data_IF_050500691663
#
_entry.id   IF_050500691663
#
_cell.length_a   1.000
_cell.length_b   1.000
_cell.length_c   1.000
_cell.angle_alpha   90.00
_cell.angle_beta   90.00
_cell.angle_gamma   90.00
#
_symmetry.space_group_name_H-M   'P 1'
#
loop_
_entity.id
_entity.type
_entity.pdbx_description
1 polymer ?
#
# COMPACT_ATOMS: atom_id res chain seq x y z
N UNK A 1 -20.27 23.09 7.59
CA UNK A 1 -20.27 21.56 6.30
C UNK A 1 -20.44 20.60 7.11
N UNK A 2 -21.87 20.45 7.22
CA UNK A 2 -22.61 19.04 7.56
C UNK A 2 -21.63 17.92 7.27
N UNK A 3 -20.88 16.80 7.96
CA UNK A 3 -20.36 15.52 8.24
C UNK A 3 -21.32 14.80 7.13
N UNK A 4 -20.93 14.30 6.12
CA UNK A 4 -21.31 13.74 5.14
C UNK A 4 -21.38 12.45 5.94
N UNK A 5 -22.21 11.29 5.85
CA UNK A 5 -22.28 10.12 6.58
C UNK A 5 -20.63 9.13 6.10
N UNK A 6 -19.98 9.10 7.47
CA UNK A 6 -19.26 8.78 6.73
C UNK A 6 -18.51 7.01 7.20
N UNK A 7 -19.64 6.31 7.86
CA UNK A 7 -19.64 5.52 8.10
C UNK A 7 -21.12 4.48 7.32
N UNK A 8 -20.98 3.32 6.77
CA UNK A 8 -21.95 2.32 6.80
C UNK A 8 -22.63 1.69 7.37
N UNK A 9 -23.97 2.52 7.71
CA UNK A 9 -25.00 2.12 8.36
C UNK A 9 -24.97 0.50 8.49
N UNK A 10 -25.46 -0.12 10.29
CA UNK A 10 -25.17 -1.28 10.21
C UNK A 10 -25.98 -2.05 9.51
N UNK A 11 -27.14 -1.68 9.49
CA UNK A 11 -28.27 -2.24 8.45
C UNK A 11 -28.17 -2.42 6.90
N UNK A 12 -27.08 -1.83 6.31
CA UNK A 12 -26.71 -1.94 4.93
C UNK A 12 -25.46 -3.18 5.04
N UNK A 13 -24.70 -3.54 6.44
CA UNK A 13 -23.94 -4.05 6.18
C UNK A 13 -24.02 -5.58 6.81
N UNK A 14 -25.31 -5.37 7.27
CA UNK A 14 -26.51 -7.01 7.37
C UNK A 14 -26.93 -7.17 6.52
N UNK A 15 -27.04 -6.34 5.28
CA UNK A 15 -27.92 -6.52 3.91
C UNK A 15 -26.86 -7.59 3.02
N UNK A 16 -25.42 -7.56 3.06
CA UNK A 16 -24.36 -8.00 2.36
C UNK A 16 -24.28 -9.25 3.23
N UNK A 17 -24.36 -9.82 3.99
CA UNK A 17 -24.03 -10.73 4.91
C UNK A 17 -25.42 -11.56 4.38
N UNK A 18 -26.66 -10.69 4.67
CA UNK A 18 -27.84 -11.25 3.52
C UNK A 18 -27.13 -12.38 2.31
N UNK A 19 -26.69 -11.16 1.59
CA UNK A 19 -26.01 -11.62 -0.29
C UNK A 19 -25.26 -12.53 -0.01
N UNK A 20 -24.02 -12.96 1.06
CA UNK A 20 -23.38 -13.83 1.27
C UNK A 20 -23.79 -15.38 1.79
N UNK A 21 -24.99 -14.92 2.28
CA UNK A 21 -26.05 -16.11 2.92
C UNK A 21 -26.28 -16.78 1.74
N UNK A 22 -26.85 -15.97 1.06
CA UNK A 22 -27.67 -16.23 -0.55
C UNK A 22 -27.20 -17.26 -1.32
N UNK A 23 -25.50 -16.63 -1.45
CA UNK A 23 -24.89 -17.00 -2.57
C UNK A 23 -24.29 -18.55 -2.16
N UNK A 24 -23.92 -18.47 -0.87
CA UNK A 24 -23.71 -19.75 -0.54
C UNK A 24 -24.32 -20.67 -0.50
N UNK A 25 -25.61 -20.90 -0.27
CA UNK A 25 -27.11 -21.29 -0.97
C UNK A 25 -27.24 -21.39 -2.06
N UNK A 26 -26.80 -20.45 -2.43
CA UNK A 26 -27.01 -20.38 -4.55
C UNK A 26 -26.23 -21.77 -4.78
N UNK A 27 -24.81 -21.82 -4.53
CA UNK A 27 -24.03 -22.82 -4.18
C UNK A 27 -23.69 -24.02 -3.97
N UNK A 28 -24.33 -24.32 -3.08
CA UNK A 28 -24.47 -25.70 -1.52
C UNK A 28 -24.25 -26.64 -2.35
N UNK A 29 -24.45 -27.18 -3.76
CA UNK A 29 -24.05 -28.19 -4.09
C UNK A 29 -22.64 -28.77 -4.62
N UNK A 30 -22.29 -27.37 -4.72
CA UNK A 30 -20.75 -27.42 -5.32
C UNK A 30 -20.15 -25.78 -5.43
N UNK A 31 -19.15 -25.60 -4.02
CA UNK A 31 -18.91 -24.96 -3.57
C UNK A 31 -18.17 -23.96 -4.71
N UNK A 32 -17.62 -23.06 -5.01
CA UNK A 32 -17.43 -22.45 -6.43
C UNK A 32 -15.72 -22.17 -5.49
N UNK A 33 -14.95 -22.08 -6.79
CA UNK A 33 -13.19 -21.86 -6.36
C UNK A 33 -12.88 -20.55 -6.89
N UNK A 34 -12.14 -19.81 -5.97
CA UNK A 34 -11.90 -18.53 -6.12
C UNK A 34 -10.47 -18.28 -6.46
N UNK A 35 -10.32 -16.85 -7.15
CA UNK A 35 -8.70 -16.50 -7.48
C UNK A 35 -8.91 -15.18 -7.49
N UNK A 36 -7.80 -14.81 -6.76
CA UNK A 36 -7.74 -13.38 -6.44
C UNK A 36 -6.29 -12.73 -6.62
N UNK A 37 -6.16 -11.85 -7.65
CA UNK A 37 -5.10 -11.49 -8.10
C UNK A 37 -4.60 -10.21 -7.80
N UNK A 38 -3.89 -9.82 -7.23
CA UNK A 38 -3.92 -8.16 -6.53
C UNK A 38 -2.17 -7.86 -6.89
N UNK A 39 -3.20 -6.33 -7.85
CA UNK A 39 -1.83 -5.90 -8.76
C UNK A 39 -1.63 -4.16 -8.45
N UNK A 40 -0.73 -4.62 -7.36
CA UNK A 40 -0.72 -2.55 -6.65
C UNK A 40 -0.12 -3.20 -5.30
N UNK A 41 -0.45 -1.48 -4.74
CA UNK A 41 0.53 -1.20 -3.55
C UNK A 41 -0.13 -2.09 -2.21
N UNK A 42 0.24 -1.85 -1.10
CA UNK A 42 0.02 -2.77 0.15
C UNK A 42 -1.81 -2.32 0.79
N UNK A 43 -2.51 -1.16 -0.11
CA UNK A 43 -3.67 -0.83 0.54
C UNK A 43 -4.43 -1.87 -0.57
N UNK A 44 -4.15 -2.15 -1.61
CA UNK A 44 -4.68 -3.10 -2.65
C UNK A 44 -4.92 -4.23 -1.98
N UNK A 45 -3.37 -5.18 -1.07
CA UNK A 45 -3.38 -6.09 -0.69
C UNK A 45 -4.24 -6.46 0.08
N UNK A 46 -4.42 -5.16 1.22
CA UNK A 46 -5.60 -4.84 2.60
C UNK A 46 -6.97 -5.30 1.39
N UNK A 47 -7.24 -5.07 0.83
CA UNK A 47 -8.31 -4.47 0.09
C UNK A 47 -8.68 -6.38 -0.27
N UNK A 48 -8.08 -6.77 -1.06
CA UNK A 48 -8.27 -8.14 -1.59
C UNK A 48 -8.20 -9.28 -0.23
N UNK A 49 -7.53 -9.01 0.70
CA UNK A 49 -8.51 -9.89 2.43
C UNK A 49 -9.67 -9.17 2.14
N UNK A 50 -10.11 -8.40 2.68
CA UNK A 50 -11.46 -8.51 2.69
C UNK A 50 -12.43 -9.09 1.24
N UNK A 51 -11.96 -8.71 0.27
CA UNK A 51 -12.35 -9.71 -0.99
C UNK A 51 -12.70 -11.26 -0.85
N UNK A 52 -11.29 -11.78 0.27
CA UNK A 52 -11.29 -12.92 -0.11
C UNK A 52 -11.89 -13.69 1.58
N UNK A 53 -12.41 -12.61 2.36
CA UNK A 53 -13.19 -12.72 3.71
C UNK A 53 -14.64 -12.83 2.63
N UNK A 54 -14.88 -11.70 2.29
CA UNK A 54 -16.60 -11.83 1.25
C UNK A 54 -16.66 -13.52 0.88
N UNK A 55 -16.05 -13.72 0.12
CA UNK A 55 -15.90 -14.88 -0.57
C UNK A 55 -15.88 -16.09 -0.25
N UNK A 56 -14.85 -16.24 1.13
CA UNK A 56 -14.77 -17.31 2.20
C UNK A 56 -16.28 -17.33 2.22
N UNK A 57 -16.77 -16.62 3.15
CA UNK A 57 -18.57 -16.36 3.94
C UNK A 57 -19.00 -16.33 2.52
N UNK A 58 -19.03 -16.56 1.43
CA UNK A 58 -20.11 -17.17 0.34
C UNK A 58 -19.79 -18.33 -0.01
N UNK A 59 -18.81 -19.15 0.87
CA UNK A 59 -18.50 -20.64 0.67
C UNK A 59 -17.72 -21.03 -0.19
N UNK A 60 -17.01 -19.86 -1.00
CA UNK A 60 -15.85 -20.43 -1.73
C UNK A 60 -14.29 -20.81 -1.15
N UNK A 61 -14.05 -21.63 -2.25
CA UNK A 61 -12.37 -22.05 -1.74
C UNK A 61 -11.66 -21.31 -2.37
N UNK A 62 -10.25 -21.59 -2.56
CA UNK A 62 -9.50 -20.83 -3.37
C UNK A 62 -8.24 -21.43 -4.15
N UNK A 63 -7.83 -21.15 -5.07
CA UNK A 63 -7.21 -21.46 -5.92
C UNK A 63 -6.32 -20.53 -6.62
N UNK A 64 -4.55 -21.11 -7.47
CA UNK A 64 -3.92 -20.07 -8.48
C UNK A 64 -4.06 -20.53 -9.25
N UNK A 65 -5.06 -21.29 -10.14
CA UNK A 65 -4.75 -21.42 -11.61
C UNK A 65 -6.06 -21.23 -11.85
N UNK A 66 -6.21 -19.90 -12.69
CA UNK A 66 -7.68 -19.54 -13.34
C UNK A 66 -8.57 -20.18 -13.76
N UNK A 67 -8.03 -21.49 -14.43
CA UNK A 67 -8.48 -22.14 -15.39
C UNK A 67 -9.24 -23.47 -14.47
N UNK A 68 -9.14 -23.40 -13.25
CA UNK A 68 -10.13 -24.08 -11.99
C UNK A 68 -10.73 -23.07 -11.25
N UNK A 69 -10.75 -21.25 -11.42
CA UNK A 69 -11.54 -20.94 -10.55
C UNK A 69 -13.20 -20.45 -11.41
N UNK A 70 -13.93 -20.33 -10.40
CA UNK A 70 -15.09 -20.02 -11.09
C UNK A 70 -15.42 -18.48 -10.75
N UNK A 71 -14.81 -17.73 -9.73
CA UNK A 71 -14.57 -16.75 -9.34
C UNK A 71 -13.58 -16.10 -10.08
N UNK A 72 -12.99 -15.01 -10.66
CA UNK A 72 -11.88 -14.33 -10.80
C UNK A 72 -11.80 -12.76 -10.41
N UNK A 73 -11.27 -12.35 -9.64
CA UNK A 73 -11.34 -10.94 -8.80
C UNK A 73 -9.89 -10.59 -9.10
N UNK A 74 -9.74 -9.60 -9.92
CA UNK A 74 -8.13 -8.79 -10.61
C UNK A 74 -8.59 -7.57 -9.74
N UNK A 75 -7.89 -7.29 -8.47
CA UNK A 75 -7.55 -6.07 -7.76
C UNK A 75 -6.62 -5.10 -8.34
N UNK A 76 -6.67 -3.71 -8.71
CA UNK A 76 -5.87 -3.24 -9.55
C UNK A 76 -5.39 -2.20 -9.15
N UNK A 77 -4.26 -1.52 -9.62
CA UNK A 77 -3.70 -0.43 -9.17
C UNK A 77 -4.29 0.98 -10.08
N UNK A 78 -4.22 2.17 -9.77
CA UNK A 78 -4.04 3.34 -11.15
C UNK A 78 -2.81 4.06 -11.11
N UNK A 79 -1.75 3.60 -9.85
CA UNK A 79 -0.49 4.16 -9.51
C UNK A 79 0.40 3.94 -11.08
N UNK A 80 0.89 2.57 -11.59
CA UNK A 80 2.02 1.75 -11.51
C UNK A 80 1.44 1.80 -13.18
N UNK A 81 2.03 2.29 -14.12
CA UNK A 81 1.72 2.47 -15.64
C UNK A 81 1.74 0.38 -16.04
N UNK A 82 2.84 0.13 -15.28
CA UNK A 82 3.39 -1.42 -15.39
C UNK A 82 1.89 -2.13 -14.99
N UNK A 83 1.48 -1.95 -14.28
CA UNK A 83 0.30 -2.55 -13.08
C UNK A 83 -0.29 -2.60 -14.62
N UNK A 84 -1.00 -1.21 -15.16
CA UNK A 84 -2.62 -1.26 -16.10
C UNK A 84 -2.03 -1.95 -16.88
N UNK A 85 -0.76 -2.16 -17.43
CA UNK A 85 -0.26 -2.45 -19.08
C UNK A 85 -0.58 -4.25 -18.36
N UNK A 86 -0.80 -4.60 -17.35
CA UNK A 86 -0.13 -5.97 -17.06
C UNK A 86 -1.56 -6.96 -16.59
N UNK A 87 -2.58 -5.81 -16.42
CA UNK A 87 -4.17 -6.21 -16.15
C UNK A 87 -4.36 -6.19 -17.38
N UNK A 88 -4.16 -5.44 -18.29
CA UNK A 88 -4.87 -5.56 -19.52
C UNK A 88 -4.91 -7.02 -20.47
N UNK A 89 -3.44 -7.51 -20.41
CA UNK A 89 -2.75 -9.05 -20.68
C UNK A 89 -3.37 -10.29 -20.03
N UNK A 90 -3.86 -9.86 -18.82
CA UNK A 90 -4.24 -10.72 -17.77
C UNK A 90 -5.94 -11.15 -18.19
N UNK A 91 -6.69 -9.71 -17.99
CA UNK A 91 -7.81 -9.87 -18.75
C UNK A 91 -8.27 -10.60 -20.24
N UNK A 92 -6.89 -10.31 -21.41
CA UNK A 92 -7.04 -10.89 -22.72
C UNK A 92 -7.04 -12.59 -22.15
N UNK A 93 -6.35 -12.74 -21.73
CA UNK A 93 -5.47 -14.19 -20.82
C UNK A 93 -6.84 -14.91 -19.94
N UNK A 94 -7.55 -14.22 -19.57
CA UNK A 94 -9.13 -14.78 -18.99
C UNK A 94 -10.17 -14.87 -20.91
N UNK A 95 -9.98 -14.80 -21.64
CA UNK A 95 -11.11 -15.20 -22.70
C UNK A 95 -10.89 -16.20 -22.99
N UNK A 96 -9.76 -17.01 -22.81
CA UNK A 96 -9.71 -18.55 -22.54
C UNK A 96 -10.14 -19.56 -21.56
N UNK A 97 -10.20 -19.08 -20.89
CA UNK A 97 -10.49 -19.74 -19.25
C UNK A 97 -12.05 -19.47 -18.90
N UNK A 98 -12.62 -18.34 -20.16
CA UNK A 98 -14.27 -17.68 -19.76
C UNK A 98 -14.56 -18.78 -21.26
N UNK A 99 -14.42 -19.29 -22.17
CA UNK A 99 -14.41 -19.55 -23.30
C UNK A 99 -14.56 -21.30 -23.10
N UNK A 100 -13.58 -21.95 -21.93
CA UNK A 100 -13.45 -23.17 -21.52
C UNK A 100 -14.75 -23.32 -20.23
N UNK A 101 -15.14 -22.43 -19.48
CA UNK A 101 -15.92 -22.41 -18.61
C UNK A 101 -16.53 -21.28 -18.63
N UNK A 102 -18.08 -21.61 -19.11
CA UNK A 102 -18.82 -20.15 -20.04
C UNK A 102 -19.42 -19.27 -18.50
N UNK A 103 -19.91 -20.27 -17.31
CA UNK A 103 -19.74 -19.44 -16.22
C UNK A 103 -19.05 -19.10 -15.37
N UNK A 104 -17.52 -18.89 -15.52
CA UNK A 104 -16.85 -18.30 -14.69
C UNK A 104 -17.24 -17.11 -14.77
N UNK A 105 -17.49 -16.21 -13.08
CA UNK A 105 -17.55 -14.70 -13.46
C UNK A 105 -16.02 -13.99 -12.77
N UNK A 106 -15.66 -13.45 -13.91
CA UNK A 106 -14.67 -12.43 -14.30
C UNK A 106 -15.08 -11.29 -13.71
N UNK A 107 -14.07 -10.50 -12.55
CA UNK A 107 -14.34 -9.49 -11.94
C UNK A 107 -13.04 -8.23 -12.24
N UNK A 108 -13.25 -6.94 -12.32
CA UNK A 108 -12.10 -6.45 -12.32
C UNK A 108 -12.46 -4.95 -11.34
N UNK A 109 -11.55 -4.89 -10.09
CA UNK A 109 -11.66 -3.91 -9.02
C UNK A 109 -10.52 -3.43 -8.51
N UNK A 110 -10.46 -2.58 -7.50
CA UNK A 110 -9.76 -1.36 -7.06
C UNK A 110 -9.49 -0.41 -7.90
N UNK A 111 -8.06 0.78 -7.92
CA UNK A 111 -8.26 1.94 -7.79
C UNK A 111 -8.39 2.23 -9.58
N UNK A 112 -7.85 1.27 -10.39
CA UNK A 112 -7.63 1.26 -11.58
C UNK A 112 -9.06 1.04 -12.52
N UNK A 113 -10.20 0.42 -11.31
CA UNK A 113 -11.23 0.32 -12.17
C UNK A 113 -12.21 0.93 -11.92
N UNK A 114 -11.93 2.26 -11.00
CA UNK A 114 -12.56 3.31 -10.52
C UNK A 114 -12.63 4.39 -11.70
N UNK A 115 -11.56 4.75 -12.54
CA UNK A 115 -11.53 5.52 -13.28
C UNK A 115 -12.33 4.94 -14.80
N UNK A 116 -13.20 6.31 -15.01
CA UNK A 116 -14.32 6.21 -16.20
C UNK A 116 -14.11 5.82 -17.10
N UNK A 117 -13.31 6.20 -17.74
CA UNK A 117 -12.27 5.63 -19.26
C UNK A 117 -12.04 4.13 -19.32
N UNK A 118 -11.27 3.69 -17.92
CA UNK A 118 -10.68 2.45 -17.36
C UNK A 118 -11.90 1.17 -17.63
N UNK A 119 -13.40 1.80 -16.89
CA UNK A 119 -14.61 1.01 -17.21
C UNK A 119 -15.21 1.55 -18.78
N UNK A 120 -15.48 2.36 -19.44
CA UNK A 120 -15.86 2.29 -20.24
C UNK A 120 -14.99 1.82 -21.52
N UNK A 121 -13.75 1.36 -21.19
CA UNK A 121 -12.28 0.44 -22.02
C UNK A 121 -13.21 -1.04 -22.19
N UNK A 122 -12.80 -1.24 -20.58
CA UNK A 122 -13.82 -2.54 -20.35
C UNK A 122 -14.85 -2.91 -20.88
N UNK A 123 -15.89 -2.68 -21.06
CA UNK A 123 -17.10 -2.08 -21.16
C UNK A 123 -17.17 -2.52 -22.79
N UNK A 124 -16.47 -1.55 -23.91
CA UNK A 124 -16.29 -2.13 -25.04
C UNK A 124 -16.04 -2.82 -25.28
N UNK A 125 -14.69 -3.45 -24.93
CA UNK A 125 -13.28 -4.60 -25.34
C UNK A 125 -13.35 -5.35 -24.57
N UNK A 126 -13.28 -5.44 -23.69
CA UNK A 126 -13.56 -6.52 -22.66
C UNK A 126 -14.55 -7.68 -22.61
N UNK A 127 -15.36 -7.92 -23.33
CA UNK A 127 -16.89 -8.35 -22.98
C UNK A 127 -17.27 -9.40 -22.20
N UNK A 128 -16.21 -10.44 -21.53
CA UNK A 128 -16.29 -11.39 -20.70
C UNK A 128 -15.47 -11.27 -19.15
N UNK A 129 -15.65 -9.62 -18.99
CA UNK A 129 -15.39 -9.34 -17.83
C UNK A 129 -16.78 -9.12 -17.07
N UNK A 130 -17.44 -9.36 -16.59
CA UNK A 130 -19.02 -9.52 -15.76
C UNK A 130 -19.19 -8.58 -14.54
N UNK A 131 -18.02 -8.13 -14.22
CA UNK A 131 -18.39 -7.24 -13.25
C UNK A 131 -16.92 -6.29 -12.54
N UNK A 132 -17.60 -5.02 -12.71
CA UNK A 132 -16.36 -4.38 -12.42
C UNK A 132 -16.45 -2.74 -11.45
N UNK A 133 -15.99 -2.95 -10.22
CA UNK A 133 -16.07 -1.86 -9.21
C UNK A 133 -14.84 -1.27 -8.82
N UNK A 134 -15.38 0.04 -8.36
CA UNK A 134 -14.41 0.36 -7.61
C UNK A 134 -13.95 0.72 -5.66
N UNK A 135 -12.99 1.33 -5.46
CA UNK A 135 -12.56 0.64 -3.84
C UNK A 135 -13.94 0.96 -2.93
N UNK A 136 -14.58 2.19 -3.64
CA UNK A 136 -15.83 2.38 -2.84
C UNK A 136 -16.79 1.76 -2.61
N UNK A 137 -16.80 0.59 -3.63
CA UNK A 137 -17.83 -0.23 -3.65
C UNK A 137 -17.72 -1.34 -3.38
N UNK A 138 -16.20 -1.65 -2.90
CA UNK A 138 -15.65 -2.60 -2.24
C UNK A 138 -16.83 -4.10 -1.13
N UNK A 139 -17.22 -3.09 -0.26
CA UNK A 139 -18.44 -3.30 0.76
C UNK A 139 -19.68 -4.16 -0.12
N UNK A 140 -19.81 -3.51 -1.12
CA UNK A 140 -20.95 -3.94 -1.62
C UNK A 140 -20.78 -5.32 -2.77
N UNK A 141 -19.24 -5.67 -2.16
CA UNK A 141 -19.26 -7.15 -3.54
C UNK A 141 -19.51 -8.15 -3.39
N UNK A 142 -20.59 -9.00 -2.28
CA UNK A 142 -21.61 -10.09 -2.19
C UNK A 142 -23.04 -9.49 -2.89
N UNK A 143 -23.26 -8.33 -2.79
CA UNK A 143 -24.54 -8.03 -3.59
C UNK A 143 -24.81 -7.59 -4.83
N UNK A 144 -22.99 -7.25 -5.56
CA UNK A 144 -22.58 -6.88 -6.67
C UNK A 144 -22.48 -8.03 -7.71
N UNK A 145 -22.02 -9.16 -6.74
CA UNK A 145 -21.86 -10.48 -7.24
C UNK A 145 -22.98 -11.18 -7.26
N UNK A 146 -23.93 -11.02 -6.97
CA UNK A 146 -25.39 -11.77 -6.53
C UNK A 146 -26.46 -11.40 -7.54
N UNK A 147 -26.05 -9.95 -8.16
CA UNK A 147 -26.27 -9.56 -9.54
C UNK A 147 -26.16 -10.16 -10.46
N UNK A 148 -24.79 -10.06 -10.84
CA UNK A 148 -24.19 -11.03 -11.76
C UNK A 148 -25.03 -12.39 -11.89
N UNK A 149 -24.69 -13.09 -10.65
CA UNK A 149 -25.06 -15.15 -10.68
C UNK A 149 -27.37 -14.67 -11.66
N UNK A 150 -27.97 -13.28 -10.77
CA UNK A 150 -29.04 -13.59 -10.54
C UNK A 150 -29.81 -12.76 -12.03
N UNK A 151 -29.24 -12.05 -12.17
CA UNK A 151 -29.90 -10.76 -13.58
C UNK A 151 -29.19 -11.40 -15.00
N UNK A 152 -27.56 -11.97 -15.23
CA UNK A 152 -27.33 -12.92 -16.51
C UNK A 152 -26.49 -11.98 -16.84
N UNK A 153 -26.44 -10.64 -16.45
CA UNK A 153 -25.85 -9.33 -17.10
C UNK A 153 -24.54 -9.07 -16.99
N UNK A 154 -23.79 -7.97 -16.99
CA UNK A 154 -22.59 -7.28 -16.95
C UNK A 154 -22.94 -5.98 -16.18
N UNK A 155 -22.05 -5.99 -15.03
CA UNK A 155 -22.25 -5.35 -13.66
C UNK A 155 -21.51 -4.05 -13.60
N UNK A 156 -21.69 -2.71 -13.75
CA UNK A 156 -20.41 -1.67 -13.29
C UNK A 156 -20.66 -0.87 -12.11
N UNK A 157 -20.08 -0.93 -11.07
CA UNK A 157 -19.99 0.06 -9.92
C UNK A 157 -19.21 1.11 -9.81
N UNK A 158 -18.91 2.23 -10.56
CA UNK A 158 -18.11 2.85 -10.71
C UNK A 158 -18.30 4.42 -10.66
N UNK A 159 -19.46 4.40 -9.75
CA UNK A 159 -19.98 5.93 -9.54
C UNK A 159 -19.19 6.69 -8.54
N UNK A 160 -19.33 7.85 -8.80
CA UNK A 160 -18.91 8.80 -7.48
C UNK A 160 -20.19 9.04 -6.55
N UNK A 161 -19.76 7.77 -5.59
CA UNK A 161 -20.23 7.83 -4.10
C UNK A 161 -19.23 8.34 -3.15
N UNK A 162 -19.48 9.49 -2.85
CA UNK A 162 -18.62 9.50 -1.43
C UNK A 162 -18.34 8.15 -0.88
N UNK A 163 -17.34 7.99 -1.26
CA UNK A 163 -16.55 7.04 -0.65
C UNK A 163 -17.37 6.74 1.28
N UNK A 164 -17.56 5.52 1.38
CA UNK A 164 -17.89 5.84 3.00
C UNK A 164 -16.54 4.12 4.17
N UNK A 165 -16.87 4.21 4.96
CA UNK A 165 -16.31 3.28 6.12
C UNK A 165 -17.07 2.06 6.26
N UNK A 166 -16.89 0.70 5.82
CA UNK A 166 -17.72 -0.34 6.25
C UNK A 166 -16.27 -0.97 7.27
N UNK A 167 -17.02 -0.76 8.75
CA UNK A 167 -16.37 -1.17 9.52
C UNK A 167 -17.26 -3.14 9.98
N UNK A 168 -15.95 -3.76 10.28
CA UNK A 168 -16.17 -5.30 10.83
C UNK A 168 -16.85 -6.26 9.54
N UNK A 169 -16.40 -5.88 8.03
CA UNK A 169 -16.21 -6.94 6.59
C UNK A 169 -15.17 -7.89 7.22
N UNK A 170 -15.82 -9.17 7.15
CA UNK A 170 -15.24 -10.63 7.23
C UNK A 170 -13.65 -9.96 6.29
N UNK A 171 -12.45 -10.30 6.79
CA UNK A 171 -10.95 -10.66 6.68
C UNK A 171 -10.35 -11.80 6.48
N UNK A 172 -9.53 -12.19 5.28
CA UNK A 172 -8.81 -13.04 5.18
C UNK A 172 -7.38 -12.72 5.43
N UNK A 173 -6.69 -13.10 6.33
CA UNK A 173 -4.80 -13.11 6.12
C UNK A 173 -4.07 -13.81 5.97
N UNK A 174 -3.21 -14.01 5.32
CA UNK A 174 -2.55 -15.36 4.86
C UNK A 174 -1.38 -15.10 6.08
N UNK A 175 -0.89 -16.32 6.57
CA UNK A 175 -0.22 -16.26 7.56
C UNK A 175 -0.60 -15.37 8.77
N UNK A 176 0.89 -15.80 10.06
CA UNK A 176 0.63 -14.59 10.88
C UNK A 176 1.84 -13.88 11.19
N UNK A 177 2.47 -13.24 10.37
CA UNK A 177 4.08 -12.88 10.54
C UNK A 177 3.49 -11.57 10.58
N UNK A 178 2.87 -11.01 9.45
CA UNK A 178 2.33 -9.83 8.93
C UNK A 178 0.92 -9.20 8.54
N UNK A 179 0.88 -8.26 9.22
CA UNK A 179 -0.71 -7.74 9.23
C UNK A 179 -0.65 -6.31 8.47
N UNK A 180 -1.72 -6.07 7.39
CA UNK A 180 -1.91 -4.64 7.33
C UNK A 180 -3.75 -3.93 8.03
N UNK A 181 -3.43 -2.90 8.22
CA UNK A 181 -4.45 -2.22 9.00
C UNK A 181 -4.67 -1.13 8.56
N UNK A 182 -5.73 -0.73 7.98
CA UNK A 182 -6.21 0.40 6.89
C UNK A 182 -6.63 1.12 8.44
N UNK A 183 -6.39 1.93 8.31
CA UNK A 183 -6.42 3.29 9.54
C UNK A 183 -7.39 4.19 8.92
N UNK A 184 -7.20 5.14 7.63
CA UNK A 184 -7.72 5.97 7.34
C UNK A 184 -7.80 5.53 5.72
N UNK A 185 -8.86 6.25 4.67
CA UNK A 185 -9.06 6.11 3.26
C UNK A 185 -9.18 7.40 2.66
N UNK A 186 -8.29 7.60 1.45
CA UNK A 186 -8.54 8.42 0.28
C UNK A 186 -7.56 10.08 0.59
N UNK A 187 -7.20 11.24 0.15
CA UNK A 187 -6.78 11.96 0.51
C UNK A 187 -6.79 13.26 -0.29
N UNK A 188 -6.51 14.36 0.62
CA UNK A 188 -6.88 15.76 0.52
C UNK A 188 -5.73 16.28 0.15
N UNK A 189 -4.39 15.90 -0.18
CA UNK A 189 -3.41 16.88 -0.96
C UNK A 189 -3.14 16.96 -1.92
N UNK A 190 -3.92 16.35 -3.03
CA UNK A 190 -4.26 17.11 -4.74
C UNK A 190 -3.14 17.47 -5.20
N UNK A 191 -1.93 16.58 -4.95
CA UNK A 191 -0.52 16.70 -5.43
C UNK A 191 -1.02 16.68 -7.24
N UNK A 192 -0.04 17.39 -7.64
CA UNK A 192 -0.14 17.90 -8.90
C UNK A 192 -0.40 16.78 -9.86
N UNK A 193 0.77 15.39 -9.90
CA UNK A 193 0.81 13.97 -10.22
C UNK A 193 -0.40 12.96 -9.96
N UNK A 194 -0.87 13.28 -8.96
CA UNK A 194 -1.40 12.14 -8.44
C UNK A 194 -2.74 11.80 -8.45
N UNK A 195 -3.59 10.28 -8.85
CA UNK A 195 -4.66 10.59 -9.17
C UNK A 195 -5.23 9.78 -8.23
N UNK A 196 -4.45 9.90 -6.67
CA UNK A 196 -5.45 9.25 -5.66
C UNK A 196 -6.52 9.80 -5.07
N UNK A 197 -6.54 10.80 -5.06
CA UNK A 197 -8.16 11.44 -4.74
C UNK A 197 -9.24 11.49 -5.40
N UNK A 198 -8.95 11.07 -6.92
CA UNK A 198 -10.24 11.12 -7.47
C UNK A 198 -10.47 9.63 -7.86
N UNK A 199 -9.42 8.46 -7.55
CA UNK A 199 -10.23 7.34 -7.17
C UNK A 199 -10.04 6.72 -5.93
N UNK A 200 -9.81 7.24 -5.06
CA UNK A 200 -9.97 7.22 -3.74
C UNK A 200 -10.67 7.73 -3.14
N UNK A 201 -11.27 9.20 -2.92
CA UNK A 201 -11.94 9.88 -2.57
C UNK A 201 -11.21 10.94 -1.73
N UNK A 202 -11.67 11.60 -0.69
CA UNK A 202 -11.13 12.05 0.22
C UNK A 202 -10.81 11.60 1.59
N UNK A 203 -10.36 12.48 2.39
CA UNK A 203 -9.99 11.60 3.76
C UNK A 203 -10.66 11.52 4.14
N UNK A 204 -10.87 10.38 5.18
CA UNK A 204 -11.82 9.40 6.00
C UNK A 204 -10.97 8.63 7.42
N UNK A 205 -11.55 8.89 7.75
CA UNK A 205 -10.38 8.25 9.54
C UNK A 205 -11.45 7.52 9.92
N UNK A 206 -10.93 6.29 10.30
CA UNK A 206 -11.55 4.99 11.04
C UNK A 206 -11.80 5.45 12.24
N UNK A 207 -12.89 4.69 13.32
CA UNK A 207 -12.83 5.29 14.30
C UNK A 207 -11.78 4.65 14.97
N UNK A 208 -11.07 5.35 16.13
CA UNK A 208 -9.91 5.11 17.17
C UNK A 208 -9.87 3.93 17.97
N UNK A 209 -10.92 3.19 18.54
CA UNK A 209 -11.51 2.25 19.34
C UNK A 209 -11.15 0.94 18.42
N UNK A 210 -11.88 1.55 17.37
CA UNK A 210 -12.31 0.07 16.28
C UNK A 210 -10.71 0.06 15.91
N UNK A 211 -10.11 0.82 15.47
CA UNK A 211 -8.42 0.24 15.09
C UNK A 211 -7.67 -0.52 16.49
N UNK A 212 -8.04 -0.23 17.44
CA UNK A 212 -7.40 -0.22 18.81
C UNK A 212 -7.60 -1.87 18.90
N UNK A 213 -8.94 -2.16 18.92
CA UNK A 213 -9.67 -3.61 18.88
C UNK A 213 -9.27 -4.61 17.83
N UNK A 214 -9.13 -3.70 16.82
CA UNK A 214 -8.60 -4.88 15.47
C UNK A 214 -6.71 -5.14 16.03
N UNK A 215 -5.92 -4.19 15.86
CA UNK A 215 -4.68 -4.37 16.22
C UNK A 215 -4.31 -5.30 17.68
N UNK A 216 -5.44 -5.17 18.52
CA UNK A 216 -5.55 -6.15 19.99
C UNK A 216 -5.64 -7.60 19.51
N UNK A 217 -6.60 -7.45 18.86
CA UNK A 217 -7.29 -9.41 17.80
C UNK A 217 -6.03 -9.46 17.19
N UNK A 218 -5.26 -8.75 16.90
CA UNK A 218 -4.29 -9.27 15.53
C UNK A 218 -3.03 -9.65 16.63
N UNK A 219 -2.48 -9.03 17.69
CA UNK A 219 -1.80 -9.27 18.44
C UNK A 219 -1.78 -10.64 19.44
N UNK A 220 -3.59 -10.46 19.91
CA UNK A 220 -3.68 -11.93 20.63
C UNK A 220 -3.46 -13.34 19.61
N UNK A 221 -3.97 -13.08 18.45
CA UNK A 221 -3.36 -13.95 17.69
C UNK A 221 -2.28 -14.55 17.04
N UNK A 222 -1.01 -13.54 17.45
CA UNK A 222 0.16 -13.91 17.55
C UNK A 222 0.70 -13.21 16.15
N UNK A 223 0.08 -12.50 15.71
CA UNK A 223 0.84 -11.24 14.40
C UNK A 223 1.89 -10.80 15.29
N UNK A 224 3.36 -10.94 14.30
CA UNK A 224 4.64 -10.19 14.39
C UNK A 224 4.75 -8.77 14.40
N UNK A 225 4.26 -8.34 13.24
CA UNK A 225 4.59 -6.84 12.59
C UNK A 225 2.94 -6.48 12.29
N UNK A 226 2.44 -5.40 12.41
CA UNK A 226 1.13 -4.57 11.81
C UNK A 226 1.77 -3.58 11.13
N UNK A 227 1.28 -3.25 10.01
CA UNK A 227 1.29 -1.91 9.22
C UNK A 227 0.20 -1.00 9.11
N UNK A 228 0.32 0.38 9.33
CA UNK A 228 -0.96 1.12 9.34
C UNK A 228 -0.91 1.22 8.42
N UNK A 229 -1.93 1.22 7.51
CA UNK A 229 -2.29 1.37 5.75
C UNK A 229 -3.02 2.87 5.93
N UNK A 230 -2.83 4.04 5.02
CA UNK A 230 -3.84 5.49 4.48
C UNK A 230 -2.96 5.70 3.03
N UNK A 231 -3.58 6.79 2.58
CA UNK A 231 -3.18 7.36 1.66
C UNK A 231 -2.24 9.13 2.29
N UNK A 232 -2.55 9.25 3.14
CA UNK A 232 -1.55 10.23 4.12
C UNK A 232 -1.90 9.61 5.82
N UNK A 233 -1.42 9.00 6.66
CA UNK A 233 -1.75 8.62 7.15
C UNK A 233 -1.52 9.72 8.79
N UNK A 234 -0.40 10.18 8.30
CA UNK A 234 -0.49 11.36 9.31
C UNK A 234 -0.93 12.15 9.36
N UNK A 235 -2.09 12.08 8.17
CA UNK A 235 -3.34 13.29 8.51
C UNK A 235 -4.64 12.76 8.81
N UNK A 236 -4.44 11.31 9.56
CA UNK A 236 -5.35 10.64 10.50
C UNK A 236 -5.77 11.66 11.86
N UNK A 237 -6.97 11.58 11.64
CA UNK A 237 -7.78 12.30 12.62
C UNK A 237 -8.33 13.42 12.85
N UNK A 238 -7.56 14.04 11.56
CA UNK A 238 -8.43 15.91 11.21
C UNK A 238 -9.59 15.84 11.27
N UNK A 239 -10.49 15.05 10.07
CA UNK A 239 -11.66 14.83 10.02
C UNK A 239 -12.41 14.34 10.88
N UNK A 240 -12.15 14.07 12.24
CA UNK A 240 -12.95 13.22 13.16
C UNK A 240 -13.25 14.71 14.12
N UNK A 241 -12.51 15.50 14.35
CA UNK A 241 -12.80 17.01 14.86
C UNK A 241 -13.22 16.52 16.27
N UNK A 242 -11.97 15.94 16.84
CA UNK A 242 -12.06 15.65 18.43
C UNK A 242 -10.53 16.10 19.17
N UNK A 243 -9.60 16.70 18.33
CA UNK A 243 -8.49 16.83 18.03
C UNK A 243 -7.41 15.76 17.78
N UNK A 244 -8.13 14.29 17.88
CA UNK A 244 -7.37 13.14 18.54
C UNK A 244 -6.18 12.89 17.20
N UNK A 245 -5.52 13.23 17.16
CA UNK A 245 -4.39 12.68 15.66
C UNK A 245 -3.35 11.24 15.91
N UNK A 246 -2.90 11.11 14.59
CA UNK A 246 -1.96 9.80 14.37
C UNK A 246 -1.02 9.57 15.51
N UNK A 247 -0.78 10.66 15.97
CA UNK A 247 0.40 10.42 17.29
C UNK A 247 -0.31 10.33 18.66
N UNK A 248 -1.42 10.26 18.72
CA UNK A 248 -2.23 9.96 19.60
C UNK A 248 -3.03 8.21 19.59
N UNK A 249 -2.98 8.06 18.50
CA UNK A 249 -3.08 6.61 17.91
C UNK A 249 -1.93 5.94 17.81
N UNK A 250 -1.07 5.95 17.63
CA UNK A 250 0.25 5.17 18.00
C UNK A 250 0.93 5.47 19.76
N UNK A 251 0.44 6.35 20.25
CA UNK A 251 0.13 6.26 21.68
C UNK A 251 -0.50 4.64 22.33
N UNK A 252 -1.83 4.99 21.81
CA UNK A 252 -2.52 3.83 22.38
C UNK A 252 -2.47 2.65 22.17
N UNK A 253 -1.96 2.62 20.92
CA UNK A 253 -1.78 1.42 20.36
C UNK A 253 -0.25 1.04 21.04
N UNK A 254 0.59 1.97 21.53
CA UNK A 254 1.87 1.36 21.99
C UNK A 254 1.55 0.76 23.18
N UNK A 255 0.20 0.68 24.24
CA UNK A 255 0.14 0.28 25.36
C UNK A 255 -0.69 -1.49 25.25
N UNK A 256 -0.93 -1.22 23.99
CA UNK A 256 -1.39 -3.54 23.64
C UNK A 256 0.01 -3.77 24.10
N UNK A 257 -0.09 -5.00 24.91
CA UNK A 257 0.85 -5.79 25.67
C UNK A 257 1.38 -6.99 24.48
N UNK A 258 2.42 -7.46 24.41
CA UNK A 258 2.76 -8.09 22.98
C UNK A 258 4.03 -8.05 23.17
N UNK A 259 4.65 -9.12 22.21
CA UNK A 259 6.04 -8.90 20.76
C UNK A 259 5.80 -8.79 19.68
N UNK A 260 5.31 -7.61 19.15
CA UNK A 260 4.56 -7.17 17.63
C UNK A 260 5.43 -5.63 17.50
N UNK A 261 5.98 -5.43 16.05
CA UNK A 261 6.28 -4.33 15.57
C UNK A 261 5.28 -3.96 15.32
N UNK A 262 4.84 -2.26 15.33
CA UNK A 262 3.84 -1.25 14.67
C UNK A 262 4.58 -0.51 13.32
N UNK A 263 4.26 -0.35 12.40
CA UNK A 263 5.29 0.17 10.63
C UNK A 263 3.57 0.80 10.67
N UNK A 264 3.75 2.02 9.84
CA UNK A 264 2.85 3.09 9.18
C UNK A 264 3.83 3.35 7.44
N UNK A 265 2.80 3.45 6.87
CA UNK A 265 3.42 4.06 5.39
C UNK A 265 2.64 5.23 5.20
N UNK A 266 2.72 6.07 3.60
CA UNK A 266 2.48 6.79 3.15
C UNK A 266 1.92 8.21 3.84
N UNK A 267 3.15 8.53 4.55
CA UNK A 267 3.86 10.05 5.51
C UNK A 267 3.69 10.71 4.50
N UNK A 268 3.15 11.86 5.09
CA UNK A 268 3.81 13.57 4.03
C UNK A 268 4.30 14.86 5.35
N UNK A 269 5.65 14.96 4.57
CA UNK A 269 6.16 16.27 5.16
C UNK A 269 5.44 17.05 5.41
N UNK A 270 4.32 17.77 4.96
CA UNK A 270 3.13 18.71 5.49
C UNK A 270 2.80 18.02 6.70
N UNK A 271 2.50 17.32 6.90
CA UNK A 271 1.36 17.03 7.91
C UNK A 271 2.05 16.11 9.21
N UNK A 272 3.84 16.08 8.90
CA UNK A 272 4.40 15.50 9.59
C UNK A 272 4.69 16.59 11.05
N UNK A 273 4.97 16.04 12.28
CA UNK A 273 4.69 17.08 13.41
C UNK A 273 6.04 16.34 14.11
N UNK A 274 6.80 17.31 15.22
CA UNK A 274 7.37 17.23 16.58
C UNK A 274 6.91 15.88 17.14
N UNK A 275 5.54 15.81 17.74
CA UNK A 275 4.69 15.09 18.37
C UNK A 275 5.12 13.71 18.23
N UNK A 276 4.88 13.15 16.65
CA UNK A 276 4.64 12.25 15.80
C UNK A 276 6.69 11.59 15.91
N UNK A 277 7.59 12.63 16.30
CA UNK A 277 8.44 11.84 16.16
C UNK A 277 9.21 11.75 17.60
N UNK A 278 8.48 12.38 18.68
CA UNK A 278 8.81 11.95 20.13
C UNK A 278 8.01 11.04 20.62
N UNK A 279 6.57 10.64 20.14
CA UNK A 279 6.45 9.64 20.24
C UNK A 279 6.72 8.04 19.58
N UNK A 280 7.49 8.31 18.61
CA UNK A 280 8.02 7.09 17.96
C UNK A 280 9.15 7.01 18.76
N UNK A 281 10.12 8.17 19.06
CA UNK A 281 10.96 8.08 19.73
C UNK A 281 10.90 7.12 21.16
N UNK A 282 10.09 7.25 21.90
CA UNK A 282 9.26 7.22 23.54
C UNK A 282 8.63 5.16 23.12
N UNK A 283 8.05 4.75 22.03
CA UNK A 283 7.62 3.67 21.83
C UNK A 283 8.13 2.65 21.89
N UNK A 284 7.43 1.55 22.41
CA UNK A 284 8.37 0.33 22.58
C UNK A 284 8.02 -0.49 21.34
N UNK A 285 7.10 -0.12 20.60
CA UNK A 285 6.44 -1.29 19.45
C UNK A 285 6.52 0.15 18.20
N UNK A 286 6.89 0.88 18.07
CA UNK A 286 6.59 1.85 16.96
C UNK A 286 8.25 1.63 16.43
N UNK A 287 8.06 1.22 15.09
CA UNK A 287 9.68 1.47 14.32
C UNK A 287 10.15 2.19 14.43
N UNK A 288 11.55 1.98 14.47
CA UNK A 288 12.06 3.66 14.30
C UNK A 288 12.67 3.52 12.42
N UNK A 289 11.51 3.19 12.03
CA UNK A 289 11.86 3.88 10.41
C UNK A 289 10.47 4.88 9.92
N UNK A 290 10.74 5.95 9.46
CA UNK A 290 10.31 6.54 8.61
C UNK A 290 10.28 6.90 7.01
N UNK A 291 9.42 6.73 6.49
CA UNK A 291 8.80 6.61 4.96
C UNK A 291 8.44 8.10 4.71
N UNK A 292 9.42 9.00 4.42
CA UNK A 292 8.62 10.62 4.58
C UNK A 292 9.34 10.82 2.71
N UNK A 293 8.36 10.71 1.95
CA UNK A 293 8.58 11.48 0.94
C UNK A 293 8.49 12.70 0.01
N UNK A 294 9.61 13.09 -0.36
CA UNK A 294 10.44 14.29 -0.88
C UNK A 294 9.79 14.98 -1.67
N UNK A 295 9.79 14.20 -3.14
CA UNK A 295 9.51 14.10 -3.61
C UNK A 295 10.39 15.15 -5.05
N UNK A 296 10.81 15.89 -4.50
CA UNK A 296 12.35 16.97 -5.00
C UNK A 296 12.87 17.87 -4.12
N UNK A 297 14.01 17.85 -4.37
CA UNK A 297 14.94 18.92 -3.44
C UNK A 297 15.15 20.08 -4.49
N UNK A 298 13.53 20.77 -4.88
CA UNK A 298 14.05 22.17 -5.66
C UNK A 298 12.59 22.47 -5.37
N UNK A 299 12.56 23.84 -4.33
CA UNK A 299 11.05 24.36 -4.10
C UNK A 299 10.36 25.20 -5.07
N UNK A 300 11.11 25.21 -6.68
CA UNK A 300 9.85 25.86 -7.60
C UNK A 300 9.31 24.59 -8.37
N UNK A 301 9.79 23.22 -8.03
CA UNK A 301 9.39 22.03 -8.65
C UNK A 301 8.57 21.64 -7.46
N UNK A 302 8.63 21.42 -6.39
CA UNK A 302 7.50 21.38 -5.02
C UNK A 302 6.47 21.80 -5.02
N UNK A 303 6.40 23.14 -5.37
CA UNK A 303 5.42 24.21 -5.92
C UNK A 303 4.63 23.86 -7.04
N UNK A 304 5.10 23.43 -8.00
CA UNK A 304 4.81 22.62 -9.41
C UNK A 304 3.46 21.53 -9.00
N UNK A 305 4.62 20.95 -8.43
CA UNK A 305 4.07 19.18 -7.84
C UNK A 305 2.52 19.77 -6.97
N UNK A 306 2.33 21.06 -6.64
CA UNK A 306 1.34 21.32 -5.07
C UNK A 306 1.59 20.61 -3.62
N UNK A 307 2.82 20.50 -3.54
CA UNK A 307 3.63 20.45 -2.51
C UNK A 307 3.30 21.81 -1.47
N UNK A 308 2.67 22.18 -0.51
CA UNK A 308 2.79 23.19 1.18
C UNK A 308 3.75 23.02 1.09
N UNK A 309 4.94 22.52 1.02
CA UNK A 309 6.28 22.95 2.17
C UNK A 309 7.73 22.76 1.34
N UNK A 310 8.53 23.57 1.61
CA UNK A 310 9.79 23.36 1.23
C UNK A 310 11.13 22.44 1.74
N UNK A 311 12.25 22.69 1.06
CA UNK A 311 13.61 22.05 1.40
C UNK A 311 13.91 22.29 2.52
N UNK A 312 13.43 23.40 3.44
CA UNK A 312 14.28 24.02 4.14
C UNK A 312 13.19 23.18 5.76
N UNK A 313 12.11 23.55 5.31
CA UNK A 313 10.92 22.71 6.27
C UNK A 313 11.05 21.08 6.52
N UNK A 314 11.52 20.76 4.80
CA UNK A 314 11.60 19.14 5.19
C UNK A 314 13.07 18.84 5.88
N UNK A 315 14.51 19.68 5.47
CA UNK A 315 15.19 19.40 6.49
C UNK A 315 15.41 19.91 7.98
N UNK A 316 14.54 20.53 8.25
CA UNK A 316 14.53 20.63 9.69
C UNK A 316 13.46 19.48 10.59
N UNK A 317 12.23 19.02 9.37
CA UNK A 317 11.65 17.80 10.09
C UNK A 317 13.26 16.73 10.13
N UNK A 318 13.81 16.29 9.39
CA UNK A 318 14.61 15.22 9.31
C UNK A 318 15.70 15.47 10.27
N UNK A 319 16.35 16.69 10.64
CA UNK A 319 17.12 17.53 11.50
C UNK A 319 16.64 16.69 12.74
N UNK A 320 15.08 16.82 13.38
CA UNK A 320 14.61 17.25 14.75
C UNK A 320 14.58 15.20 14.74
N UNK A 321 13.62 14.53 13.94
CA UNK A 321 13.80 13.26 13.90
C UNK A 321 14.65 12.22 14.14
N UNK A 322 16.02 12.51 13.40
CA UNK A 322 17.33 12.06 13.64
C UNK A 322 17.65 12.54 15.14
N UNK A 323 17.47 13.87 15.45
CA UNK A 323 17.46 13.82 16.74
C UNK A 323 17.14 13.45 18.07
N UNK A 324 16.14 12.08 17.96
CA UNK A 324 15.48 12.49 18.94
C UNK A 324 15.36 10.42 18.61
N UNK A 325 15.73 10.43 17.81
CA UNK A 325 15.82 8.73 17.05
C UNK A 325 17.15 8.58 16.10
N UNK A 326 18.46 8.61 17.21
CA UNK A 326 19.53 8.15 16.36
C UNK A 326 19.45 7.07 15.13
N UNK A 327 19.07 6.03 15.43
CA UNK A 327 19.10 5.08 15.18
C UNK A 327 17.60 5.02 13.52
N UNK A 328 17.57 5.92 13.65
CA UNK A 328 16.24 6.20 12.30
C UNK A 328 16.86 5.83 11.10
N UNK A 329 15.87 4.75 10.79
CA UNK A 329 16.12 4.26 9.34
C UNK A 329 14.93 5.36 8.58
N UNK A 330 15.77 6.16 7.27
CA UNK A 330 14.77 7.15 6.96
C UNK A 330 14.55 6.91 5.34
N UNK A 331 13.60 6.60 4.92
CA UNK A 331 13.25 6.40 3.69
C UNK A 331 12.63 7.03 2.45
N UNK A 332 12.23 7.83 1.46
CA UNK A 332 11.28 8.79 0.50
C UNK A 332 11.54 8.31 -0.97
N UNK A 333 10.02 9.05 -1.20
CA UNK A 333 10.21 8.95 -3.04
C UNK A 333 10.59 9.83 -3.81
N UNK A 334 11.29 9.82 -4.37
CA UNK A 334 11.71 11.40 -5.41
C UNK A 334 11.57 10.55 -6.75
N UNK A 335 10.51 11.69 -7.85
CA UNK A 335 10.38 11.76 -9.12
C UNK A 335 11.26 13.18 -9.50
N UNK A 336 12.04 12.23 -10.80
CA UNK A 336 13.17 13.08 -11.50
C UNK A 336 12.10 13.42 -12.89
N UNK A 337 12.83 14.24 -13.80
CA UNK A 337 11.72 15.01 -14.95
C UNK A 337 10.75 15.17 -14.58
N UNK A 338 10.31 15.99 -13.92
CA UNK A 338 8.65 16.36 -13.67
C UNK A 338 8.91 17.66 -15.06
N UNK A 339 7.61 17.49 -15.39
CA UNK A 339 6.75 19.03 -16.38
C UNK A 339 7.61 20.17 -16.32
N UNK A 340 8.69 20.66 -17.30
CA UNK A 340 8.98 22.02 -16.87
C UNK A 340 10.56 21.88 -15.93
N UNK A 341 10.81 21.00 -15.27
CA UNK A 341 11.97 20.71 -14.85
C UNK A 341 13.24 20.70 -15.58
N UNK A 342 14.64 21.46 -15.00
CA UNK A 342 15.83 21.42 -15.84
C UNK A 342 16.59 21.14 -14.98
N UNK A 343 17.51 20.56 -15.94
CA UNK A 343 18.81 19.69 -15.30
C UNK A 343 19.36 20.48 -13.78
N UNK A 344 19.53 21.47 -13.82
CA UNK A 344 19.98 22.30 -12.49
C UNK A 344 18.94 22.00 -11.43
N UNK A 345 17.57 22.22 -11.65
CA UNK A 345 16.92 21.99 -10.62
C UNK A 345 16.99 20.24 -10.03
N UNK A 346 16.52 19.53 -11.47
CA UNK A 346 17.21 17.91 -10.89
C UNK A 346 18.49 17.82 -10.00
N UNK A 347 19.54 18.87 -10.27
CA UNK A 347 20.76 18.70 -9.48
C UNK A 347 20.47 19.05 -8.22
N UNK A 348 19.33 20.07 -8.00
CA UNK A 348 19.54 20.48 -6.46
C UNK A 348 19.12 18.85 -5.77
N UNK A 349 18.09 17.92 -6.63
CA UNK A 349 17.42 17.28 -5.86
C UNK A 349 18.88 16.03 -5.44
N UNK A 350 19.37 15.40 -6.19
CA UNK A 350 20.80 15.43 -6.45
C UNK A 350 21.46 15.65 -5.02
N UNK A 351 21.91 17.13 -4.88
CA UNK A 351 22.41 17.31 -4.16
C UNK A 351 21.64 17.45 -1.92
N UNK A 352 20.66 17.49 -2.31
CA UNK A 352 20.08 16.56 -1.27
C UNK A 352 19.57 15.36 -1.08
N UNK A 353 19.87 14.54 -2.09
CA UNK A 353 20.10 13.18 -1.65
C UNK A 353 21.58 12.98 -0.82
N UNK A 354 22.39 13.53 -0.92
CA UNK A 354 23.82 14.15 -1.03
C UNK A 354 23.75 14.44 0.58
N UNK A 355 23.05 15.42 1.17
CA UNK A 355 23.22 15.94 2.00
C UNK A 355 22.10 15.14 3.31
N UNK A 356 21.02 14.47 2.98
CA UNK A 356 20.13 14.08 3.39
C UNK A 356 20.47 12.37 4.40
N UNK A 357 21.47 11.75 3.01
CA UNK A 357 21.66 10.63 3.09
C UNK A 357 20.62 9.21 3.37
N UNK A 358 19.69 9.47 2.83
CA UNK A 358 18.50 8.24 2.93
C UNK A 358 18.99 6.92 3.04
N UNK A 359 18.37 5.68 3.29
CA UNK A 359 18.65 4.65 3.96
C UNK A 359 18.33 3.64 2.61
N UNK A 360 17.52 4.16 1.58
CA UNK A 360 16.82 3.69 0.75
C UNK A 360 15.97 5.16 0.18
N UNK A 361 16.03 4.89 -1.38
CA UNK A 361 14.63 5.58 -1.92
C UNK A 361 13.88 4.95 -2.99
N UNK A 362 12.76 5.28 -3.24
CA UNK A 362 12.04 4.80 -4.15
C UNK A 362 12.23 5.95 -5.52
N UNK A 363 12.88 5.85 -6.58
CA UNK A 363 12.94 6.53 -7.88
C UNK A 363 12.48 6.48 -8.72
N UNK A 364 11.92 7.60 -9.60
CA UNK A 364 10.69 7.51 -10.66
C UNK A 364 10.83 8.56 -11.44
N UNK A 365 11.25 8.46 -13.05
CA UNK A 365 10.86 9.31 -14.00
C UNK A 365 9.68 9.89 -13.60
N UNK A 366 9.16 10.83 -13.63
CA UNK A 366 7.82 11.37 -13.78
C UNK A 366 6.91 10.42 -15.13
N UNK A 367 5.87 9.90 -15.03
CA UNK A 367 5.03 9.34 -15.67
C UNK A 367 3.88 10.22 -15.52
N UNK A 368 3.21 11.06 -16.81
CA UNK A 368 1.81 11.02 -16.58
C UNK A 368 0.93 10.75 -16.44
N UNK A 369 -0.32 10.59 -15.38
CA UNK A 369 -1.40 9.65 -15.35
C UNK A 369 -2.42 10.86 -16.08
N UNK A 370 -3.37 10.21 -16.71
CA UNK A 370 -4.74 10.58 -17.31
C UNK A 370 -5.58 11.38 -16.20
N UNK A 371 -6.30 12.57 -16.23
CA UNK A 371 -6.83 12.79 -15.06
C UNK A 371 -6.27 13.85 -14.02
N UNK A 372 -4.90 13.84 -14.09
CA UNK A 372 -4.05 14.57 -12.98
C UNK A 372 -3.96 16.04 -13.88
N UNK A 373 -3.61 17.24 -12.70
CA UNK A 373 -2.59 18.28 -13.55
C UNK A 373 -1.77 18.24 -14.84
N UNK A 374 -0.95 17.42 -13.59
CA UNK A 374 0.36 17.35 -14.64
C UNK A 374 0.41 16.66 -15.71
N UNK A 375 -0.31 15.80 -16.13
CA UNK A 375 -0.44 15.28 -17.06
C UNK A 375 -1.00 16.53 -18.11
N UNK A 376 -1.29 17.44 -17.99
CA UNK A 376 -1.90 19.00 -19.44
C UNK A 376 -0.62 19.47 -19.37
N UNK A 377 0.36 19.27 -18.36
CA UNK A 377 1.38 20.14 -18.10
C UNK A 377 2.83 20.09 -19.53
N UNK A 378 3.00 21.20 -20.02
CA UNK A 378 4.14 21.27 -21.29
C UNK A 378 5.15 20.37 -20.45
N UNK A 379 5.90 19.51 -20.94
CA UNK A 379 6.70 18.56 -21.00
C UNK A 379 8.08 18.77 -22.01
N UNK A 380 9.01 19.76 -22.08
CA UNK A 380 9.83 19.83 -23.06
C UNK A 380 11.09 19.17 -23.35
N UNK A 381 11.05 18.12 -22.23
CA UNK A 381 12.32 17.72 -21.94
C UNK A 381 12.05 16.27 -22.73
N UNK A 382 13.24 15.88 -23.40
CA UNK A 382 13.23 14.22 -23.72
C UNK A 382 13.42 13.55 -22.68
N UNK A 383 13.01 12.03 -23.04
CA UNK A 383 12.93 11.03 -22.28
C UNK A 383 14.73 10.43 -21.46
N UNK A 384 15.31 10.78 -22.87
CA UNK A 384 16.90 10.47 -22.68
C UNK A 384 17.43 11.55 -21.80
N UNK A 385 17.30 12.36 -21.59
CA UNK A 385 17.93 13.54 -20.53
C UNK A 385 17.66 13.11 -19.04
N UNK A 386 16.14 13.17 -19.37
CA UNK A 386 15.85 12.51 -17.77
C UNK A 386 16.22 11.54 -17.19
N UNK A 387 16.21 10.36 -18.20
CA UNK A 387 17.13 9.06 -17.50
C UNK A 387 18.70 9.41 -17.21
N UNK A 388 19.32 10.70 -17.73
CA UNK A 388 20.57 10.67 -17.19
C UNK A 388 20.47 11.48 -16.04
N UNK A 389 19.62 12.40 -15.91
CA UNK A 389 19.75 13.27 -14.77
C UNK A 389 19.24 11.85 -13.37
N UNK A 390 18.07 11.37 -14.12
CA UNK A 390 17.79 9.48 -13.09
C UNK A 390 18.92 8.91 -13.05
N UNK A 391 19.72 8.13 -13.79
CA UNK A 391 20.96 7.38 -13.62
C UNK A 391 21.63 8.01 -12.56
N UNK A 392 22.24 9.43 -12.41
CA UNK A 392 22.93 10.41 -11.52
C UNK A 392 22.62 10.42 -10.41
N UNK A 393 21.06 10.55 -10.09
CA UNK A 393 20.21 10.13 -8.67
C UNK A 393 20.42 8.83 -8.12
N UNK A 394 20.28 7.98 -8.74
CA UNK A 394 20.64 6.31 -8.69
C UNK A 394 22.04 5.92 -8.26
N UNK A 395 23.03 6.60 -8.88
CA UNK A 395 24.39 6.27 -8.68
C UNK A 395 24.68 6.70 -6.98
N UNK A 396 24.57 8.33 -6.82
CA UNK A 396 24.23 8.68 -5.24
C UNK A 396 23.74 7.77 -4.65
N UNK A 397 22.39 7.46 -4.65
CA UNK A 397 21.71 6.29 -3.45
C UNK A 397 22.52 5.60 -3.42
N UNK A 398 22.74 4.87 -4.10
CA UNK A 398 23.38 3.77 -4.08
C UNK A 398 24.61 3.59 -3.28
N UNK A 399 25.68 4.47 -3.51
CA UNK A 399 26.86 4.55 -2.90
C UNK A 399 26.60 4.94 -1.53
N UNK A 400 25.31 6.00 -1.34
CA UNK A 400 25.01 6.27 0.28
C UNK A 400 24.29 4.87 0.80
N UNK A 401 23.63 4.36 0.20
CA UNK A 401 23.45 2.52 0.83
C UNK A 401 24.21 2.03 0.75
N UNK A 402 25.23 1.53 0.05
CA UNK A 402 26.15 0.41 0.42
C UNK A 402 26.90 0.93 1.48
N UNK A 403 27.56 2.04 1.79
CA UNK A 403 27.83 2.52 2.97
C UNK A 403 26.97 2.11 4.30
N UNK A 404 25.81 3.06 4.41
CA UNK A 404 25.44 2.23 5.36
C UNK A 404 24.90 1.05 5.81
N UNK A 405 24.79 0.11 4.57
CA UNK A 405 24.47 -1.03 5.31
C UNK A 405 25.87 -1.67 5.59
N UNK A 406 27.25 -1.40 5.40
CA UNK A 406 28.04 -1.55 5.83
C UNK A 406 28.62 -1.48 6.79
N UNK A 407 27.96 -0.24 7.81
CA UNK A 407 27.80 -0.13 8.91
C UNK A 407 27.27 -1.43 10.08
N UNK A 408 26.15 -2.24 9.42
CA UNK A 408 26.16 -3.67 10.07
C UNK A 408 26.77 -4.60 10.40
N UNK A 409 27.87 -4.64 9.40
CA UNK A 409 29.06 -5.72 9.40
C UNK A 409 29.30 -6.05 10.71
N UNK A 410 29.60 -7.07 11.40
CA UNK A 410 29.85 -7.43 12.48
C UNK A 410 29.10 -7.25 13.90
N UNK A 411 27.50 -6.52 13.42
CA UNK A 411 26.43 -6.31 14.49
C UNK A 411 25.61 -7.74 14.37
N UNK A 412 25.19 -7.58 15.74
CA UNK A 412 24.06 -8.93 15.66
C UNK A 412 22.82 -7.88 15.74
N UNK A 413 21.49 -8.52 14.90
CA UNK A 413 20.67 -7.59 14.60
C UNK A 413 19.13 -8.53 14.87
N UNK A 414 18.06 -7.75 15.80
CA UNK A 414 16.98 -8.75 15.92
C UNK A 414 16.42 -8.55 14.89
N UNK A 415 15.83 -9.78 14.22
CA UNK A 415 15.21 -9.72 12.85
C UNK A 415 14.58 -10.74 13.01
N UNK A 416 12.84 -10.29 12.08
CA UNK A 416 11.55 -11.01 11.94
C UNK A 416 11.69 -12.09 10.41
N UNK A 417 11.91 -13.40 10.96
CA UNK A 417 12.25 -13.86 9.23
C UNK A 417 10.75 -14.10 8.87
N UNK A 418 11.05 -13.63 7.41
CA UNK A 418 9.31 -13.39 6.95
C UNK A 418 9.07 -13.97 5.51
N UNK A 419 10.28 -15.04 5.29
CA UNK A 419 10.23 -15.67 4.25
C UNK A 419 11.18 -16.72 3.70
N UNK A 420 11.13 -17.24 2.71
CA UNK A 420 12.13 -18.57 2.26
C UNK A 420 12.55 -17.55 0.80
N UNK A 421 13.52 -17.74 0.44
CA UNK A 421 14.63 -17.65 -0.44
C UNK A 421 15.33 -18.78 -1.64
N UNK A 422 15.25 -18.46 -2.88
CA UNK A 422 15.64 -19.54 -3.53
C UNK A 422 17.02 -19.64 -3.65
N UNK A 423 17.93 -18.55 -3.07
CA UNK A 423 19.57 -18.76 -3.00
C UNK A 423 19.78 -20.17 -1.89
N UNK A 424 20.36 -20.91 -2.54
CA UNK A 424 20.77 -21.80 -1.86
C UNK A 424 21.40 -21.11 -0.49
N UNK A 425 22.60 -20.49 -0.43
CA UNK A 425 23.12 -19.89 0.57
C UNK A 425 22.90 -19.14 1.47
N UNK A 426 21.31 -18.62 0.91
CA UNK A 426 20.52 -18.02 1.97
C UNK A 426 19.36 -18.41 1.75
N UNK A 427 18.93 -18.99 2.59
CA UNK A 427 17.50 -19.90 2.24
C UNK A 427 16.16 -19.10 3.09
N UNK A 428 16.55 -18.24 3.84
CA UNK A 428 15.52 -17.18 4.69
C UNK A 428 15.86 -15.89 4.25
N UNK A 429 14.74 -15.46 4.19
CA UNK A 429 14.57 -13.73 4.48
C UNK A 429 13.80 -13.40 5.89
N UNK A 430 14.79 -12.40 6.24
CA UNK A 430 14.27 -11.71 7.36
C UNK A 430 14.55 -9.84 7.47
N UNK A 431 13.61 -9.35 8.18
CA UNK A 431 13.88 -7.88 8.57
C UNK A 431 14.17 -7.75 9.70
N UNK A 432 14.87 -6.54 9.61
CA UNK A 432 14.86 -5.59 10.57
C UNK A 432 14.09 -4.55 11.06
N UNK A 433 14.05 -3.90 12.73
CA UNK A 433 13.14 -3.47 13.01
C UNK A 433 13.04 -1.91 11.91
N UNK A 434 14.37 -1.32 11.34
CA UNK A 434 14.03 -0.59 10.71
C UNK A 434 13.93 -0.54 9.52
N UNK A 435 13.20 -2.43 8.67
CA UNK A 435 13.13 -2.91 7.76
C UNK A 435 13.79 -3.32 6.86
N UNK A 436 15.07 -3.04 6.94
CA UNK A 436 16.32 -3.60 6.26
C UNK A 436 16.10 -5.29 5.71
N UNK A 437 16.14 -5.66 4.11
CA UNK A 437 16.18 -6.84 4.19
C UNK A 437 17.62 -7.58 4.59
N UNK A 438 17.11 -8.88 5.05
CA UNK A 438 18.79 -9.70 5.49
C UNK A 438 18.39 -11.47 4.91
N UNK A 439 18.93 -11.39 3.96
CA UNK A 439 19.44 -12.85 3.51
C UNK A 439 19.88 -13.52 4.50
N UNK A 440 19.52 -14.80 5.15
CA UNK A 440 20.35 -15.14 6.38
C UNK A 440 19.73 -17.19 6.04
N UNK A 441 21.05 -17.61 6.57
CA UNK A 441 21.10 -19.46 7.15
C UNK A 441 19.93 -19.44 8.50
N UNK A 442 19.68 -20.53 7.97
CA UNK A 442 18.51 -21.15 9.94
C UNK A 442 17.88 -21.92 9.32
N UNK A 443 17.02 -22.26 10.11
CA UNK A 443 16.10 -23.56 10.01
C UNK A 443 14.65 -22.42 9.27
N UNK A 444 14.14 -24.00 8.34
CA UNK A 444 12.72 -23.46 8.09
C UNK A 444 11.54 -23.17 9.86
N UNK A 445 12.20 -23.83 10.67
CA UNK A 445 10.87 -23.36 11.67
C UNK A 445 11.09 -22.44 12.66
N UNK A 446 12.35 -21.56 12.14
CA UNK A 446 11.87 -19.79 12.18
C UNK A 446 11.69 -19.04 11.41
N UNK A 447 11.00 -19.22 10.71
CA UNK A 447 9.71 -19.07 9.75
C UNK A 447 8.86 -18.13 10.68
N UNK A 448 8.43 -16.57 10.80
CA UNK A 448 7.49 -16.25 11.35
C UNK A 448 7.99 -16.04 13.15
N UNK A 449 9.21 -15.73 12.77
CA UNK A 449 9.70 -15.76 14.63
C UNK A 449 10.83 -14.55 14.49
N UNK A 450 11.06 -13.73 15.84
CA UNK A 450 12.30 -12.79 15.32
C UNK A 450 13.76 -13.41 16.17
N UNK A 451 14.83 -13.54 15.05
CA UNK A 451 15.76 -14.15 15.64
C UNK A 451 16.66 -13.17 15.70
N UNK A 452 17.94 -13.51 16.54
CA UNK A 452 19.30 -12.65 16.40
C UNK A 452 20.02 -13.22 15.40
N UNK A 453 20.19 -11.82 13.89
CA UNK A 453 21.02 -12.83 13.13
C UNK A 453 22.69 -11.86 13.35
N UNK A 454 23.46 -12.54 12.87
CA UNK A 454 24.69 -11.85 12.86
C UNK A 454 24.89 -11.53 11.65
N UNK A 455 25.12 -10.42 11.07
CA UNK A 455 25.41 -9.97 10.21
C UNK A 455 26.93 -9.81 9.35
N UNK A 456 27.03 -10.99 8.51
CA UNK A 456 28.26 -11.05 8.35
C UNK A 456 29.10 -10.41 6.82
N UNK A 457 28.16 -10.35 5.87
CA UNK A 457 28.32 -9.05 4.75
C UNK A 457 26.84 -8.30 4.37
N UNK A 458 27.10 -7.34 3.55
CA UNK A 458 25.82 -6.43 2.48
C UNK A 458 26.45 -6.16 1.20
N UNK A 459 25.36 -6.04 0.68
CA UNK A 459 25.63 -4.87 -0.54
C UNK A 459 24.65 -3.91 -0.72
N UNK A 460 24.13 -3.13 -1.90
CA UNK A 460 23.32 -2.01 -1.75
C UNK A 460 22.12 -2.43 -1.25
N UNK A 461 21.82 -3.53 -1.47
CA UNK A 461 20.22 -3.63 -1.26
C UNK A 461 19.90 -4.50 0.23
N UNK A 462 20.34 -5.12 0.29
CA UNK A 462 20.40 -6.40 1.29
C UNK A 462 21.69 -6.46 2.41
N UNK A 463 21.41 -6.84 3.55
CA UNK A 463 22.38 -7.69 4.90
C UNK A 463 22.35 -9.07 4.46
N UNK A 464 23.71 -10.00 4.90
CA UNK A 464 23.42 -11.16 5.08
C UNK A 464 24.06 -11.86 6.38
N UNK A 465 23.70 -12.89 6.50
CA UNK A 465 23.90 -12.78 7.57
C UNK A 465 23.29 -14.68 8.53
N UNK A 466 23.85 -14.72 9.54
CA UNK A 466 23.50 -16.04 10.47
C UNK A 466 22.98 -15.89 11.46
N UNK A 467 21.07 -16.89 11.31
CA UNK A 467 20.71 -16.81 12.93
C UNK A 467 21.48 -17.32 13.98
N UNK A 468 21.71 -16.62 15.24
CA UNK A 468 22.54 -17.25 16.15
C UNK A 468 21.68 -18.51 17.26
#
# INVERSE_FOLDING_TARGET
MERTQVQIPAAQLDRQRDFEAKLKEMHADRPPRALVDTFGCQQNVADSQYIMGMLRAMGCSFTDDPAQADVVVLNTCAIRDHAEKRVYGNLGALTHTKKANPQQVICLCGCMAQRPEVAEKVRQSYRHVDLVFGPQALWKFPELLYQVYTQRRRVFSVADEHGAIAEGMPVVREGRTRAWVSIMYGCNNFCSYCIVPYVRGRERSRDPERIIDEVRELVADGFREITLLGQNVNSYGKDLGTGYDFADLLTDLDKIEGDYLLRFMSSQPKDATYKLFDVMAASRHVAKQLHLPVQSGCDRVLRAMNRPYDVARYLDLITYARRVMPDLVLTSDVIIGFPGETESEAMETVALVEKVRFDALFTFIFSPRPGTPAAKMEDPVPREEKQRWFDRLCAVQNGISEELHRQYVGQTLRCLVDGESDDARWPLTARTAGGRLVHCTGDRADLGEYRDVKITDSNTWALFGTIE
#
